data_IF_733413097720
#
_entry.id   IF_733413097720
#
_cell.length_a   1.000
_cell.length_b   1.000
_cell.length_c   1.000
_cell.angle_alpha   90.00
_cell.angle_beta   90.00
_cell.angle_gamma   90.00
#
_symmetry.space_group_name_H-M   'P 1'
#
loop_
_entity.id
_entity.type
_entity.pdbx_description
1 polymer ?
#
# COMPACT_ATOMS: atom_id res chain seq x y z
N UNK A 1 7.85 12.33 -4.46
CA UNK A 1 8.71 11.36 -3.58
C UNK A 1 10.26 12.50 -3.34
N UNK A 2 10.31 13.70 -3.87
CA UNK A 2 11.37 14.51 -3.36
C UNK A 2 10.97 15.78 -2.09
N UNK A 3 10.46 15.31 -1.30
CA UNK A 3 9.73 16.55 -0.61
C UNK A 3 8.83 17.49 -1.36
N UNK A 4 8.22 17.38 -2.12
CA UNK A 4 7.23 17.91 -2.81
C UNK A 4 6.30 18.59 -2.40
N UNK A 5 5.20 19.53 -1.99
CA UNK A 5 4.02 19.98 -1.01
C UNK A 5 2.92 19.17 -1.72
N UNK A 6 2.62 18.72 -0.83
CA UNK A 6 1.00 17.79 -0.77
C UNK A 6 0.01 18.24 -1.26
N UNK A 7 -1.61 17.96 -1.43
CA UNK A 7 -2.74 18.35 -1.80
C UNK A 7 -2.66 19.27 -0.22
N UNK A 8 -2.39 19.10 0.59
CA UNK A 8 -2.94 19.33 2.04
C UNK A 8 -2.36 19.26 3.07
N UNK A 9 -2.16 20.38 4.70
CA UNK A 9 -1.78 19.95 5.45
C UNK A 9 -2.99 20.16 6.18
N UNK A 10 -2.62 18.98 7.35
CA UNK A 10 -3.36 18.68 8.35
C UNK A 10 -2.79 18.35 9.94
N UNK A 11 -3.05 18.43 10.56
CA UNK A 11 -2.61 18.15 12.14
C UNK A 11 -2.95 16.77 12.09
N UNK A 12 -1.69 16.13 13.22
CA UNK A 12 -1.91 14.49 12.83
C UNK A 12 -2.73 14.09 13.30
N UNK A 13 -3.35 13.08 12.98
CA UNK A 13 -4.59 12.34 12.76
C UNK A 13 -4.14 10.95 13.37
N UNK A 14 -5.07 10.03 14.00
CA UNK A 14 -5.26 8.86 14.26
C UNK A 14 -4.78 7.99 12.94
N UNK A 15 -4.32 6.70 12.76
CA UNK A 15 -3.46 5.71 11.82
C UNK A 15 -5.10 5.76 10.72
N UNK A 16 -6.01 4.83 11.62
CA UNK A 16 -7.15 4.82 10.78
C UNK A 16 -7.66 6.15 9.83
N UNK A 17 -7.61 6.94 10.40
CA UNK A 17 -8.09 8.52 8.84
C UNK A 17 -7.07 8.95 8.33
N UNK A 18 -5.82 8.81 8.67
CA UNK A 18 -4.67 8.56 7.43
C UNK A 18 -4.89 7.45 6.65
N UNK A 19 -5.50 6.06 6.70
CA UNK A 19 -5.69 5.45 5.88
C UNK A 19 -6.63 5.66 5.35
N UNK A 20 -7.73 6.19 5.70
CA UNK A 20 -9.07 6.50 4.72
C UNK A 20 -8.33 7.92 3.75
N UNK A 21 -7.98 8.68 4.25
CA UNK A 21 -7.30 9.64 3.35
C UNK A 21 -5.80 9.34 2.26
N UNK A 22 -5.80 8.33 2.49
CA UNK A 22 -5.01 7.67 1.56
C UNK A 22 -5.37 6.94 0.78
N UNK A 23 -6.61 5.54 1.09
CA UNK A 23 -6.97 4.63 0.39
C UNK A 23 -8.07 4.93 -0.47
N UNK A 24 -9.36 5.62 0.29
CA UNK A 24 -10.17 6.22 -0.60
C UNK A 24 -10.23 6.81 -1.98
N UNK A 25 -9.20 8.01 -1.97
CA UNK A 25 -9.13 8.45 -3.44
C UNK A 25 -8.75 7.42 -4.42
N UNK A 26 -8.22 6.50 -3.86
CA UNK A 26 -7.53 5.72 -4.87
C UNK A 26 -9.02 4.72 -5.43
N UNK A 27 -9.54 4.15 -4.53
CA UNK A 27 -10.60 3.46 -4.51
C UNK A 27 -11.66 4.51 -5.40
N UNK A 28 -12.16 5.43 -5.45
CA UNK A 28 -12.46 6.30 -6.18
C UNK A 28 -12.48 6.65 -7.58
N UNK A 29 -11.01 6.47 -7.89
CA UNK A 29 -10.55 7.19 -9.18
C UNK A 29 -10.33 5.89 -10.20
N UNK A 30 -10.05 4.51 -9.82
CA UNK A 30 -10.46 3.57 -10.31
C UNK A 30 -11.55 2.48 -9.60
N UNK A 31 -13.16 2.30 -10.15
CA UNK A 31 -13.88 2.09 -9.20
C UNK A 31 -13.86 0.66 -9.22
N UNK A 32 -13.32 -0.14 -8.12
CA UNK A 32 -13.41 -1.30 -7.35
C UNK A 32 -14.80 -2.25 -7.66
N UNK A 33 -15.07 -3.45 -8.07
CA UNK A 33 -16.56 -3.84 -7.50
C UNK A 33 -15.97 -5.13 -6.28
N UNK A 34 -16.91 -5.33 -5.71
CA UNK A 34 -17.34 -6.36 -4.79
C UNK A 34 -16.64 -7.48 -5.53
N UNK A 35 -15.59 -8.38 -4.82
CA UNK A 35 -15.20 -9.61 -5.51
C UNK A 35 -13.68 -9.12 -6.43
N UNK A 36 -13.81 -7.71 -6.38
CA UNK A 36 -12.35 -7.52 -7.33
C UNK A 36 -10.69 -7.93 -5.86
N UNK A 37 -10.26 -8.34 -6.55
CA UNK A 37 -8.89 -8.86 -5.98
C UNK A 37 -7.70 -7.87 -6.47
N UNK A 38 -7.02 -7.39 -5.36
CA UNK A 38 -5.51 -6.59 -5.38
C UNK A 38 -4.23 -7.07 -4.78
N UNK A 39 -3.22 -6.68 -5.06
CA UNK A 39 -1.93 -6.49 -4.65
C UNK A 39 -2.29 -5.03 -3.87
N UNK A 40 -1.72 -5.26 -2.37
CA UNK A 40 -1.82 -4.37 -1.47
C UNK A 40 -0.28 -3.41 -1.38
N UNK A 41 0.44 -2.13 -2.00
CA UNK A 41 1.36 -2.01 -1.37
C UNK A 41 1.79 -0.91 -0.17
N UNK A 42 2.17 -1.37 1.05
CA UNK A 42 2.20 -0.13 1.71
C UNK A 42 3.59 0.26 1.88
N UNK A 43 4.53 1.51 1.00
CA UNK A 43 5.38 1.95 1.12
C UNK A 43 5.87 2.69 2.37
N UNK A 44 6.83 2.45 3.17
CA UNK A 44 7.48 3.44 3.59
C UNK A 44 8.88 3.99 2.77
N UNK A 45 8.30 5.42 3.45
CA UNK A 45 8.71 6.29 3.17
C UNK A 45 10.43 6.92 3.60
N UNK A 46 10.83 6.07 4.33
CA UNK A 46 12.40 5.52 4.83
C UNK A 46 12.54 5.75 6.84
N UNK A 47 12.06 6.93 6.91
CA UNK A 47 11.86 7.24 8.74
C UNK A 47 10.82 6.32 9.28
N UNK A 48 9.59 5.43 8.79
CA UNK A 48 8.72 5.08 9.55
C UNK A 48 9.27 3.75 9.81
N UNK A 49 8.62 3.42 11.36
CA UNK A 49 9.16 2.04 11.67
C UNK A 49 8.43 1.06 11.24
N UNK A 50 9.02 -0.11 10.59
CA UNK A 50 8.32 -1.55 10.30
C UNK A 50 6.89 -1.72 10.81
N UNK A 51 6.69 -1.68 12.04
CA UNK A 51 5.44 -1.77 12.64
C UNK A 51 4.33 -0.50 12.78
N UNK A 52 4.83 0.18 12.48
CA UNK A 52 3.77 1.26 11.95
C UNK A 52 3.09 1.37 10.93
N UNK A 53 4.27 0.47 9.58
CA UNK A 53 3.33 0.17 8.16
C UNK A 53 2.79 -1.23 8.67
N UNK A 54 3.09 -1.82 9.39
CA UNK A 54 1.72 -2.71 9.81
C UNK A 54 0.73 -2.64 10.59
N UNK A 55 0.32 -1.40 11.02
CA UNK A 55 -0.67 -1.36 11.92
C UNK A 55 -1.21 -0.38 10.39
N UNK A 56 -0.42 0.61 9.37
CA UNK A 56 -1.46 0.95 8.64
C UNK A 56 -2.18 0.14 7.59
N UNK A 57 -0.87 -1.07 7.05
CA UNK A 57 -1.60 -2.29 6.34
C UNK A 57 -3.03 -2.78 7.05
N UNK A 58 -3.29 -2.69 8.39
CA UNK A 58 -3.90 -3.24 8.86
C UNK A 58 -5.31 -2.58 8.76
N UNK A 59 -5.16 -1.34 8.77
CA UNK A 59 -5.85 -0.22 8.75
C UNK A 59 -6.60 -0.16 7.04
N UNK A 60 -5.59 -0.22 6.31
CA UNK A 60 -5.99 -0.22 4.49
C UNK A 60 -6.85 -1.89 4.24
N UNK A 61 -6.63 -2.89 4.98
CA UNK A 61 -6.90 -3.93 4.72
C UNK A 61 -8.57 -4.05 5.17
N UNK A 62 -8.44 -3.48 6.57
CA UNK A 62 -10.02 -3.07 7.08
C UNK A 62 -10.99 -2.20 5.69
N UNK A 63 -10.36 -1.27 5.74
CA UNK A 63 -10.75 -0.34 4.31
C UNK A 63 -11.41 -1.40 3.22
N UNK A 64 -10.13 -2.37 2.70
CA UNK A 64 -10.45 -2.58 1.58
C UNK A 64 -11.61 -3.58 1.35
N UNK A 65 -11.59 -4.61 2.76
CA UNK A 65 -12.71 -5.30 3.18
C UNK A 65 -14.12 -4.93 3.59
N UNK A 66 -14.45 -3.79 3.96
CA UNK A 66 -15.35 -2.91 4.02
C UNK A 66 -15.69 -2.42 2.25
N UNK A 67 -15.07 -2.81 1.30
CA UNK A 67 -15.55 -2.30 0.00
C UNK A 67 -15.72 -3.41 -0.36
N UNK A 68 -15.40 -4.88 0.01
CA UNK A 68 -15.27 -5.97 -0.74
C UNK A 68 -14.19 -6.36 -1.46
N UNK A 69 -13.24 -5.45 -1.86
CA UNK A 69 -12.13 -5.51 -2.09
C UNK A 69 -10.66 -6.82 -1.39
N UNK A 70 -10.65 -7.99 -2.26
CA UNK A 70 -9.80 -8.82 -1.24
C UNK A 70 -8.23 -8.37 -1.83
N UNK A 71 -7.96 -8.76 -0.62
CA UNK A 71 -5.81 -8.39 -0.88
C UNK A 71 -5.46 -10.27 -1.05
N UNK A 72 -5.13 -10.07 -2.41
CA UNK A 72 -4.53 -11.25 -3.07
C UNK A 72 -3.17 -11.26 -2.88
N UNK A 73 -1.92 -9.92 -2.61
CA UNK A 73 -0.91 -10.31 -1.94
C UNK A 73 -0.66 -9.13 -1.59
N UNK A 74 0.49 -9.10 -0.81
CA UNK A 74 0.46 -7.81 -0.14
C UNK A 74 2.42 -7.57 0.04
N UNK A 75 3.08 -6.48 -0.06
CA UNK A 75 3.88 -6.08 -0.10
C UNK A 75 4.01 -4.56 0.74
N UNK A 76 5.06 -4.95 2.40
CA UNK A 76 4.95 -3.79 3.18
C UNK A 76 6.73 -4.00 3.76
N UNK A 77 6.59 -2.30 3.42
CA UNK A 77 8.24 -2.28 3.90
C UNK A 77 8.68 -0.75 3.04
N UNK A 78 9.76 -0.72 3.17
CA UNK A 78 10.50 0.61 2.86
C UNK A 78 11.22 0.33 1.20
N UNK A 79 10.14 0.09 0.41
CA UNK A 79 10.98 -0.08 -1.05
C UNK A 79 10.95 0.82 -2.03
N UNK A 80 10.48 2.38 -1.98
CA UNK A 80 10.61 3.53 -2.66
C UNK A 80 10.63 4.62 -1.40
N UNK A 81 11.39 4.81 -1.48
CA UNK A 81 11.61 5.82 -0.04
C UNK A 81 11.99 6.94 -0.53
N UNK A 82 12.45 7.99 0.32
CA UNK A 82 12.62 9.63 -0.22
C UNK A 82 13.25 10.04 1.25
N UNK A 83 14.98 9.51 1.43
CA UNK A 83 15.51 9.30 2.52
C UNK A 83 14.78 9.43 3.55
N UNK A 84 15.63 10.12 4.80
CA UNK A 84 15.36 9.97 6.23
C UNK A 84 13.67 10.40 6.53
N UNK A 85 12.39 10.62 5.59
CA UNK A 85 11.12 10.75 5.75
C UNK A 85 10.27 10.21 6.54
N UNK A 86 9.65 10.37 7.64
CA UNK A 86 8.29 9.44 7.79
C UNK A 86 7.31 10.07 7.04
N UNK A 87 6.90 8.91 7.10
CA UNK A 87 5.68 8.81 6.22
C UNK A 87 5.27 7.14 5.34
N UNK A 88 4.22 7.03 4.62
CA UNK A 88 4.26 5.82 3.90
C UNK A 88 3.26 6.59 2.87
N UNK A 89 2.98 5.53 1.31
CA UNK A 89 1.95 5.51 0.67
C UNK A 89 1.27 4.10 0.66
N UNK A 90 0.31 4.30 0.48
CA UNK A 90 -0.63 3.39 0.07
C UNK A 90 -0.90 2.82 -1.63
N UNK A 91 -0.73 1.60 -2.12
CA UNK A 91 -0.76 1.76 -4.00
C UNK A 91 -1.66 0.30 -4.06
N UNK A 92 -2.55 0.05 -4.64
CA UNK A 92 -3.18 -0.61 -4.97
C UNK A 92 -2.91 -1.01 -6.63
N UNK A 93 -3.10 -2.49 -6.51
CA UNK A 93 -3.48 -2.54 -8.26
C UNK A 93 -4.30 -3.98 -8.59
N UNK A 94 -5.15 -3.82 -9.11
CA UNK A 94 -6.27 -4.52 -9.32
C UNK A 94 -5.76 -6.02 -10.54
N UNK A 95 -5.62 -7.11 -9.43
CA UNK A 95 -4.82 -8.35 -10.55
C UNK A 95 -6.35 -8.86 -11.45
N UNK A 96 -5.72 -9.63 -12.34
CA UNK A 96 -6.20 -10.73 -13.15
C UNK A 96 -5.02 -12.23 -12.30
N UNK A 97 -5.64 -13.05 -13.11
CA UNK A 97 -4.74 -14.37 -12.94
C UNK A 97 -3.45 -14.37 -13.52
N UNK A 98 -3.36 -13.79 -14.77
CA UNK A 98 -1.76 -13.90 -15.21
C UNK A 98 -1.59 -13.28 -14.29
N UNK A 99 -1.63 -11.41 -13.92
CA UNK A 99 -0.78 -10.33 -12.93
C UNK A 99 -0.30 -11.26 -11.66
N UNK A 100 -1.39 -11.83 -11.48
CA UNK A 100 -0.63 -12.98 -10.29
C UNK A 100 0.21 -14.22 -10.58
N UNK A 101 -0.01 -14.61 -11.70
CA UNK A 101 1.06 -15.68 -11.38
C UNK A 101 2.70 -14.68 -12.22
N UNK A 102 2.70 -13.98 -12.63
CA UNK A 102 4.06 -12.41 -12.73
C UNK A 102 4.17 -12.68 -11.51
N UNK A 103 3.65 -12.17 -10.85
CA UNK A 103 3.53 -11.83 -9.35
C UNK A 103 4.45 -12.77 -8.76
N UNK A 104 3.90 -13.98 -8.90
CA UNK A 104 4.31 -15.33 -7.83
C UNK A 104 5.53 -15.60 -8.41
N UNK A 105 6.24 -15.47 -9.61
CA UNK A 105 7.20 -15.79 -10.18
C UNK A 105 8.49 -15.38 -9.41
N UNK A 106 9.34 -16.71 -10.08
CA UNK A 106 10.42 -16.44 -8.61
C UNK A 106 11.27 -15.13 -8.86
N UNK A 107 12.08 -14.38 -8.06
CA UNK A 107 12.82 -13.46 -8.39
C UNK A 107 14.02 -13.35 -7.42
N UNK A 108 15.14 -12.81 -7.72
CA UNK A 108 16.60 -12.43 -7.36
C UNK A 108 16.78 -11.53 -7.27
N UNK A 109 16.61 -10.54 -6.41
CA UNK A 109 17.21 -9.17 -6.42
C UNK A 109 17.77 -8.57 -4.92
N UNK A 110 18.23 -7.71 -4.92
CA UNK A 110 18.94 -6.89 -3.61
C UNK A 110 17.86 -6.32 -2.85
N UNK A 111 16.18 -6.31 -3.17
CA UNK A 111 15.26 -5.64 -3.12
C UNK A 111 13.89 -6.56 -2.93
N UNK A 112 14.17 -7.16 -3.55
CA UNK A 112 12.78 -8.46 -3.78
C UNK A 112 13.55 -9.84 -4.10
N UNK A 113 13.16 -10.81 -2.91
CA UNK A 113 13.23 -12.20 -2.62
C UNK A 113 12.01 -12.63 -2.56
N UNK A 114 12.10 -13.80 -3.40
CA UNK A 114 11.08 -15.11 -3.45
C UNK A 114 11.17 -15.75 -4.67
N UNK A 115 10.64 -17.48 -4.35
CA UNK A 115 10.76 -18.58 -5.04
C UNK A 115 11.64 -19.05 -4.88
N UNK A 116 12.43 -19.95 -5.23
CA UNK A 116 13.79 -21.11 -4.83
C UNK A 116 14.44 -20.26 -5.50
#
# INVERSE_FOLDING_TARGET
IHGEPGRSRVTVAPAKEVAEMLTEPVLADLPFSRGDAVIAFVNGMGGTPLIELYLMHHEVAHILGGHGVEIARSLVGPYITSLEMAGCSVTLVRVTDDLLALWDAPVNTPGLRWGA
#
